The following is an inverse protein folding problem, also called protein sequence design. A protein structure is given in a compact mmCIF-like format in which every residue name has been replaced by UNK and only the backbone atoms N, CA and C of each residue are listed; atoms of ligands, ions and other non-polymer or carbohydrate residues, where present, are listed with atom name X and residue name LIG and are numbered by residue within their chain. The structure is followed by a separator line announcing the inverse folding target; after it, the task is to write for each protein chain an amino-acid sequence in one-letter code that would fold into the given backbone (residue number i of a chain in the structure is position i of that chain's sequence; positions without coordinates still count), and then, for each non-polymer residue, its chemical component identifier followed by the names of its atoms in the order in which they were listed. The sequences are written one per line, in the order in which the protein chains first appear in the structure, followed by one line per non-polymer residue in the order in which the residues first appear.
data_IF_922338313929
#
_entry.id   IF_922338313929
#
_cell.length_a   1.000
_cell.length_b   1.000
_cell.length_c   1.000
_cell.angle_alpha   90.00
_cell.angle_beta   90.00
_cell.angle_gamma   90.00
#
_symmetry.space_group_name_H-M   'P 1'
#
loop_
_entity.id
_entity.type
_entity.pdbx_description
1 polymer ?
#
# COMPACT_ATOMS: atom_id res chain seq x y z
N UNK A 1 -29.07 65.29 9.06
CA UNK A 1 -28.03 64.43 8.70
C UNK A 1 -27.66 62.92 8.68
N UNK A 2 -27.50 62.21 7.87
CA UNK A 2 -26.50 60.67 7.45
C UNK A 2 -25.69 60.61 8.65
N UNK A 3 -25.91 59.67 9.91
CA UNK A 3 -24.44 58.50 9.56
C UNK A 3 -24.76 57.50 10.75
N UNK A 4 -24.91 56.28 11.02
CA UNK A 4 -24.14 55.06 10.16
C UNK A 4 -24.49 54.02 11.59
N UNK A 5 -24.90 53.54 11.67
CA UNK A 5 -24.81 52.48 12.98
C UNK A 5 -23.89 51.06 12.38
N UNK A 6 -22.23 51.09 13.23
CA UNK A 6 -21.61 49.94 12.58
C UNK A 6 -22.22 49.00 13.47
N UNK A 7 -22.62 48.13 12.28
CA UNK A 7 -23.04 46.48 13.11
C UNK A 7 -21.49 45.84 12.89
N UNK A 8 -20.92 45.24 14.22
CA UNK A 8 -19.67 44.56 13.81
C UNK A 8 -20.35 43.20 13.73
N UNK A 9 -20.42 42.58 12.82
CA UNK A 9 -20.53 40.98 12.40
C UNK A 9 -19.04 40.35 13.39
N UNK A 10 -18.84 39.97 14.31
CA UNK A 10 -18.45 39.09 14.63
C UNK A 10 -18.13 37.53 13.82
N UNK A 11 -17.23 37.72 13.34
CA UNK A 11 -16.97 36.43 12.19
C UNK A 11 -16.80 35.18 13.17
N UNK A 12 -17.95 34.64 12.70
CA UNK A 12 -17.49 32.77 13.20
C UNK A 12 -16.16 32.41 12.63
N UNK A 13 -15.01 32.39 13.43
CA UNK A 13 -13.64 31.68 13.02
C UNK A 13 -14.47 30.21 13.49
N UNK A 14 -14.91 29.66 11.53
CA UNK A 14 -14.89 27.79 11.71
C UNK A 14 -13.39 27.51 12.22
N UNK A 15 -12.80 27.08 13.21
CA UNK A 15 -11.77 26.16 13.75
C UNK A 15 -12.49 25.25 12.84
N UNK A 16 -11.75 24.72 11.31
CA UNK A 16 -11.97 23.41 10.70
C UNK A 16 -11.17 22.57 11.49
N UNK A 17 -11.08 21.34 11.97
CA UNK A 17 -10.56 20.42 12.17
C UNK A 17 -9.80 19.70 11.31
N UNK A 18 -8.88 20.57 11.53
CA UNK A 18 -7.92 19.86 10.64
C UNK A 18 -7.16 18.06 11.01
N UNK A 19 -8.38 17.44 10.54
CA UNK A 19 -8.16 16.08 10.83
C UNK A 19 -6.93 15.16 9.78
N UNK A 20 -5.88 15.15 10.67
CA UNK A 20 -4.34 14.62 9.92
C UNK A 20 -4.41 13.28 10.16
N UNK A 21 -5.37 12.57 9.14
CA UNK A 21 -5.39 11.34 8.58
C UNK A 21 -3.52 10.96 8.98
N UNK A 22 -3.56 9.95 9.80
CA UNK A 22 -2.10 9.46 9.80
C UNK A 22 -1.42 8.37 8.86
N UNK A 23 -0.88 9.38 8.17
CA UNK A 23 -0.55 8.59 6.77
C UNK A 23 0.30 7.29 6.70
N UNK A 24 -0.76 6.60 6.26
CA UNK A 24 -0.67 5.05 6.46
C UNK A 24 0.87 4.76 4.79
N UNK A 25 2.25 4.78 5.59
CA UNK A 25 3.12 4.37 4.83
C UNK A 25 3.21 3.33 3.54
N UNK A 26 2.26 2.61 4.14
CA UNK A 26 1.93 1.59 2.93
C UNK A 26 1.08 1.50 1.99
N UNK A 27 0.28 2.55 2.11
CA UNK A 27 -0.89 2.76 1.05
C UNK A 27 -0.35 3.26 -0.16
N UNK A 28 1.11 4.04 -0.10
CA UNK A 28 1.27 5.44 -1.19
C UNK A 28 1.54 3.93 -2.38
N UNK A 29 1.13 4.01 -3.75
CA UNK A 29 1.19 3.31 -4.39
C UNK A 29 2.65 2.99 -5.75
N UNK A 30 3.07 1.92 -6.09
CA UNK A 30 4.03 1.21 -6.14
C UNK A 30 4.04 1.78 -8.02
N UNK A 31 4.56 2.56 -8.83
CA UNK A 31 4.19 2.80 -10.03
C UNK A 31 5.09 2.13 -10.74
N UNK A 32 4.79 0.94 -12.18
CA UNK A 32 5.22 0.36 -12.57
C UNK A 32 5.06 1.15 -14.34
N UNK A 33 5.80 0.01 -15.26
CA UNK A 33 5.90 0.71 -16.56
C UNK A 33 5.75 -0.42 -17.87
N UNK A 34 5.73 -0.58 -18.55
CA UNK A 34 5.85 -1.50 -20.04
C UNK A 34 6.84 -2.01 -19.43
N UNK A 35 7.93 -2.68 -19.03
CA UNK A 35 8.44 -3.53 -19.08
C UNK A 35 8.32 -4.85 -18.01
N UNK A 36 7.24 -4.50 -17.09
CA UNK A 36 6.70 -5.53 -16.60
C UNK A 36 5.45 -5.96 -17.42
N UNK A 37 5.87 -7.27 -18.21
CA UNK A 37 5.13 -8.37 -19.28
C UNK A 37 4.11 -9.13 -18.66
N UNK A 38 4.70 -9.79 -17.26
CA UNK A 38 3.73 -10.72 -16.24
C UNK A 38 3.86 -9.79 -14.75
N UNK A 39 2.73 -8.77 -14.85
CA UNK A 39 2.36 -8.51 -13.30
C UNK A 39 2.05 -9.69 -12.48
N UNK A 40 1.53 -10.84 -12.48
CA UNK A 40 0.96 -11.87 -11.43
C UNK A 40 2.28 -12.63 -10.85
N UNK A 41 3.12 -12.92 -11.50
CA UNK A 41 4.38 -13.62 -11.33
C UNK A 41 5.27 -12.63 -10.53
N UNK A 42 5.62 -11.22 -11.48
CA UNK A 42 6.04 -10.68 -10.39
C UNK A 42 5.48 -9.88 -8.87
N UNK A 43 4.28 -9.67 -8.94
CA UNK A 43 4.07 -10.02 -7.19
C UNK A 43 3.68 -11.55 -6.88
N UNK A 44 3.52 -12.45 -7.21
CA UNK A 44 3.64 -13.48 -6.46
C UNK A 44 5.11 -13.80 -5.88
N UNK A 45 5.82 -13.33 -6.49
CA UNK A 45 7.51 -13.57 -6.05
C UNK A 45 7.79 -12.39 -5.11
N UNK A 46 7.22 -11.15 -5.11
CA UNK A 46 7.48 -10.16 -4.28
C UNK A 46 6.67 -10.75 -3.00
N UNK A 47 5.33 -11.18 -2.80
CA UNK A 47 4.63 -11.45 -1.82
C UNK A 47 4.99 -12.65 -1.07
N UNK A 48 5.70 -13.63 -2.09
CA UNK A 48 6.49 -14.93 -1.11
C UNK A 48 7.10 -14.78 -0.22
N UNK A 49 7.83 -13.69 -0.08
CA UNK A 49 8.58 -12.49 0.96
C UNK A 49 7.81 -12.78 2.52
N UNK A 50 8.49 -13.16 3.91
CA UNK A 50 7.91 -12.69 4.97
C UNK A 50 6.33 -13.57 5.30
N UNK A 51 6.45 -14.42 5.13
CA UNK A 51 5.31 -15.46 4.87
C UNK A 51 4.07 -15.16 4.36
N UNK A 52 3.61 -14.03 3.48
CA UNK A 52 2.93 -13.72 2.77
C UNK A 52 2.60 -14.76 1.77
N UNK A 53 0.98 -14.83 1.60
CA UNK A 53 1.08 -15.67 0.07
C UNK A 53 0.19 -15.10 -0.43
N UNK A 54 0.24 -15.11 -1.75
CA UNK A 54 -0.24 -14.45 -2.78
C UNK A 54 -1.33 -15.35 -3.80
N UNK A 55 -2.88 -14.80 -3.63
CA UNK A 55 -3.78 -15.49 -3.94
C UNK A 55 -4.19 -14.70 -5.30
N UNK A 56 -5.13 -15.00 -6.36
CA UNK A 56 -5.87 -14.36 -7.16
C UNK A 56 -7.41 -15.26 -7.53
N UNK A 57 -8.70 -13.88 -7.19
CA UNK A 57 -9.58 -14.61 -7.30
C UNK A 57 -10.40 -14.42 -8.75
N UNK A 58 -11.58 -15.54 -9.25
CA UNK A 58 -11.84 -15.49 -10.28
C UNK A 58 -12.02 -14.36 -10.71
N UNK A 59 -12.60 -12.73 -10.26
CA UNK A 59 -12.77 -11.46 -11.10
C UNK A 59 -11.37 -10.41 -11.02
N UNK A 60 -10.18 -11.01 -10.89
CA UNK A 60 -8.88 -11.04 -11.08
C UNK A 60 -8.03 -10.07 -9.92
N UNK A 61 -9.20 -10.23 -8.94
CA UNK A 61 -8.91 -9.11 -7.95
C UNK A 61 -7.40 -10.08 -6.94
N UNK A 62 -6.45 -8.98 -6.81
CA UNK A 62 -5.33 -9.87 -6.22
C UNK A 62 -5.14 -9.49 -4.39
N UNK A 63 -4.59 -10.76 -3.81
CA UNK A 63 -4.41 -10.56 -2.09
C UNK A 63 -3.12 -10.77 -2.11
N UNK A 64 -2.99 -10.20 -0.74
CA UNK A 64 -1.80 -10.91 0.40
C UNK A 64 -1.77 -11.75 1.65
N UNK A 65 -1.76 -12.52 1.72
CA UNK A 65 -2.40 -13.14 2.62
C UNK A 65 -1.44 -13.53 4.12
N UNK A 66 -1.23 -13.07 5.00
CA UNK A 66 -0.22 -13.55 5.94
C UNK A 66 -1.15 -14.67 6.93
N UNK A 67 -0.43 -15.71 7.18
CA UNK A 67 -0.54 -16.15 8.84
C UNK A 67 0.78 -16.74 9.19
N UNK A 68 1.09 -15.44 10.17
CA UNK A 68 1.93 -15.75 10.88
C UNK A 68 1.77 -15.23 12.31
N UNK A 69 2.74 -15.92 13.31
CA UNK A 69 2.24 -16.29 14.27
C UNK A 69 1.06 -16.22 15.09
N UNK A 70 0.48 -15.29 15.47
CA UNK A 70 -0.97 -15.44 16.11
C UNK A 70 -1.90 -14.52 15.00
N UNK A 71 -1.55 -13.47 14.23
CA UNK A 71 -2.10 -12.63 13.27
C UNK A 71 -2.18 -13.75 12.06
N UNK A 72 -3.96 -13.26 11.35
CA UNK A 72 -3.81 -13.37 10.30
C UNK A 72 -4.45 -12.09 10.01
N UNK A 73 -3.62 -11.34 8.68
CA UNK A 73 -3.49 -10.44 7.67
C UNK A 73 -4.14 -10.47 6.46
N UNK A 74 -5.62 -10.03 5.98
CA UNK A 74 -5.81 -10.42 4.69
C UNK A 74 -5.64 -8.75 4.16
N UNK A 75 -4.98 -9.06 2.74
CA UNK A 75 -4.66 -7.03 2.11
C UNK A 75 -5.22 -7.59 0.69
N UNK A 76 -5.27 -6.46 0.33
CA UNK A 76 -5.59 -6.01 -1.52
C UNK A 76 -4.73 -5.81 -1.56
N UNK A 77 -3.99 -6.17 -3.50
CA UNK A 77 -3.16 -5.20 -3.77
C UNK A 77 -3.72 -4.75 -4.99
N UNK A 78 -4.29 -3.65 -5.13
CA UNK A 78 -5.24 -2.76 -5.89
C UNK A 78 -4.02 -2.64 -6.71
N UNK A 79 -4.36 -2.36 -8.32
CA UNK A 79 -3.67 -2.29 -9.70
C UNK A 79 -5.01 -1.50 -10.11
N UNK A 80 -4.19 -0.31 -10.18
CA UNK A 80 -4.60 0.97 -11.09
C UNK A 80 -3.60 1.65 -11.90
N UNK A 81 -3.79 2.38 -13.06
CA UNK A 81 -2.90 3.11 -13.59
C UNK A 81 -1.33 2.58 -13.59
N UNK A 82 -1.22 1.29 -13.54
CA UNK A 82 -0.01 1.27 -14.09
C UNK A 82 0.50 1.31 -12.63
N UNK A 83 0.20 1.23 -11.76
CA UNK A 83 0.34 1.20 -10.05
C UNK A 83 -0.48 0.01 -9.26
N UNK A 84 0.36 -0.64 -8.30
CA UNK A 84 0.70 -1.43 -7.05
C UNK A 84 -0.18 -0.39 -5.80
N UNK A 85 -0.82 -0.43 -5.08
CA UNK A 85 -1.54 -0.24 -3.86
C UNK A 85 -1.60 -1.20 -2.77
N UNK A 86 -0.91 -1.43 -1.59
CA UNK A 86 -1.03 -2.06 -0.55
C UNK A 86 -2.52 -2.11 0.50
N UNK A 87 -3.65 -2.33 0.39
CA UNK A 87 -5.17 -1.68 0.99
C UNK A 87 -5.22 -2.83 2.04
N UNK A 88 -5.31 -2.45 3.46
CA UNK A 88 -5.54 -3.40 4.17
C UNK A 88 -7.18 -3.59 4.54
N UNK A 89 -7.31 -5.09 4.47
CA UNK A 89 -9.00 -5.24 4.30
C UNK A 89 -9.60 -6.04 5.86
N UNK A 90 -8.31 -7.01 6.55
CA UNK A 90 -8.46 -7.46 8.30
C UNK A 90 -7.34 -7.86 8.60
N UNK A 91 -7.33 -6.78 10.18
CA UNK A 91 -6.42 -7.79 10.89
C UNK A 91 -6.74 -8.49 11.91
N UNK A 92 -6.71 -9.72 12.45
CA UNK A 92 -7.27 -10.74 13.26
C UNK A 92 -6.07 -11.34 14.01
N UNK A 93 -6.29 -11.21 15.61
CA UNK A 93 -5.76 -12.15 15.99
C UNK A 93 -6.26 -13.28 16.63
N UNK A 94 -6.55 -14.37 15.89
CA UNK A 94 -7.14 -15.54 16.63
C UNK A 94 -6.93 -16.59 17.56
N UNK A 95 -5.21 -16.58 17.32
CA UNK A 95 -5.06 -17.33 18.35
C UNK A 95 -4.33 -17.13 19.52
N UNK A 96 -4.80 -15.56 20.52
CA UNK A 96 -4.11 -15.11 21.16
C UNK A 96 -4.15 -15.67 22.48
N UNK A 97 -4.51 -16.77 23.25
CA UNK A 97 -4.26 -17.77 24.00
C UNK A 97 -4.38 -17.06 25.13
N UNK A 98 -3.52 -16.90 26.48
CA UNK A 98 -3.69 -15.90 27.21
C UNK A 98 -3.28 -14.41 27.23
N UNK A 99 -2.89 -13.91 26.00
CA UNK A 99 -2.72 -12.93 26.23
C UNK A 99 -4.03 -11.75 25.26
N UNK A 100 -3.38 -10.45 25.36
CA UNK A 100 -4.91 -9.55 24.80
C UNK A 100 -4.63 -10.17 23.46
N UNK A 101 -6.65 -10.25 23.20
CA UNK A 101 -6.62 -10.59 21.54
C UNK A 101 -6.49 -9.33 20.83
N UNK A 102 -6.10 -8.14 21.34
CA UNK A 102 -6.14 -6.94 20.80
C UNK A 102 -4.87 -7.09 19.55
N UNK A 103 -5.51 -6.18 18.10
CA UNK A 103 -4.89 -6.36 17.46
C UNK A 103 -3.41 -4.70 18.27
N UNK A 104 -2.36 -5.56 17.23
CA UNK A 104 -1.19 -4.72 17.76
C UNK A 104 -0.94 -3.62 15.92
N UNK A 105 -1.68 -2.76 15.81
CA UNK A 105 -1.69 -1.62 14.59
C UNK A 105 -0.30 -1.73 14.58
N UNK A 106 0.42 -1.14 15.08
CA UNK A 106 1.90 -0.50 14.60
C UNK A 106 2.75 -1.91 14.34
N UNK A 107 2.38 -2.99 15.01
CA UNK A 107 2.85 -4.32 13.49
C UNK A 107 2.52 -5.15 12.85
N UNK A 108 1.30 -4.19 12.52
CA UNK A 108 0.42 -4.89 11.24
C UNK A 108 0.87 -3.73 9.92
N UNK A 109 0.94 -2.49 10.47
CA UNK A 109 2.05 -1.64 9.48
C UNK A 109 3.17 -1.71 9.23
N UNK A 110 3.59 -2.51 10.40
CA UNK A 110 5.09 -3.17 9.77
C UNK A 110 5.40 -4.05 8.84
N UNK A 111 4.28 -4.84 8.92
CA UNK A 111 4.61 -5.89 7.95
C UNK A 111 3.77 -5.31 6.56
N UNK A 112 2.78 -4.61 6.59
CA UNK A 112 2.32 -3.64 5.11
C UNK A 112 3.49 -3.06 4.87
N UNK A 113 4.22 -2.91 5.56
CA UNK A 113 5.68 -1.75 5.16
C UNK A 113 6.40 -2.05 4.36
N UNK A 114 6.91 -3.55 4.53
CA UNK A 114 7.47 -4.68 4.89
C UNK A 114 7.14 -5.19 3.03
N UNK A 115 5.68 -5.90 2.90
CA UNK A 115 5.09 -5.83 2.07
C UNK A 115 4.89 -4.98 0.89
N UNK A 116 4.98 -4.28 1.06
CA UNK A 116 5.05 -2.72 0.13
C UNK A 116 6.77 -2.72 -0.36
N UNK A 117 7.75 -2.85 0.49
CA UNK A 117 8.96 -2.46 0.04
C UNK A 117 9.83 -3.77 -0.44
N UNK A 118 8.67 -4.84 -0.23
CA UNK A 118 9.09 -6.37 -1.28
C UNK A 118 8.70 -6.40 -2.53
N UNK A 119 7.44 -5.79 -3.02
CA UNK A 119 6.78 -5.22 -4.13
C UNK A 119 7.69 -3.99 -4.94
N UNK A 120 8.21 -3.45 -4.17
CA UNK A 120 9.03 -1.68 -5.18
C UNK A 120 10.51 -2.18 -5.22
N UNK A 121 10.46 -3.30 -4.30
CA UNK A 121 12.29 -4.08 -4.87
C UNK A 121 12.58 -4.63 -5.91
N UNK A 122 11.09 -5.77 -6.31
CA UNK A 122 11.21 -6.47 -7.47
C UNK A 122 10.62 -5.47 -8.32
N UNK A 123 9.83 -4.42 -8.75
CA UNK A 123 9.51 -3.44 -9.98
C UNK A 123 10.46 -2.51 -10.00
N UNK A 124 11.58 -2.30 -9.23
CA UNK A 124 13.36 -1.63 -9.02
C UNK A 124 13.64 -2.44 -9.73
N UNK A 125 13.81 -3.90 -9.53
CA UNK A 125 14.71 -4.49 -10.43
C UNK A 125 14.41 -4.91 -11.64
N UNK A 126 12.91 -5.32 -12.16
CA UNK A 126 12.42 -5.45 -13.04
C UNK A 126 12.63 -4.06 -14.64
N UNK A 127 13.03 -2.58 -13.43
CA UNK A 127 13.17 -1.21 -14.22
C UNK A 127 14.54 -1.71 -14.86
N UNK A 128 15.57 -2.02 -13.62
CA UNK A 128 16.95 -2.21 -13.88
C UNK A 128 17.58 -3.37 -15.18
N UNK A 129 16.82 -4.10 -14.86
CA UNK A 129 16.75 -5.66 -16.03
C UNK A 129 16.88 -4.96 -17.26
N UNK A 130 15.43 -4.56 -17.30
CA UNK A 130 15.02 -3.93 -19.05
C UNK A 130 15.69 -3.14 -19.09
N UNK A 131 16.44 -1.92 -18.45
CA UNK A 131 17.92 -1.07 -19.23
C UNK A 131 18.81 -1.65 -19.56
N UNK A 132 19.39 -2.16 -18.40
CA UNK A 132 20.33 -2.73 -19.11
C UNK A 132 20.41 -3.70 -20.29
N UNK A 133 19.04 -4.44 -20.61
CA UNK A 133 18.94 -5.40 -21.61
C UNK A 133 19.12 -4.21 -22.98
N UNK A 134 18.16 -2.82 -22.85
CA UNK A 134 18.46 -2.05 -23.82
C UNK A 134 19.42 -1.82 -24.55
N UNK A 135 20.66 -1.14 -23.54
CA UNK A 135 21.81 -1.08 -24.03
C UNK A 135 22.31 -2.13 -24.45
N UNK A 136 22.51 -3.26 -24.16
CA UNK A 136 23.43 -4.29 -24.74
C UNK A 136 22.61 -4.34 -25.80
N UNK A 137 21.53 -4.41 -26.47
CA UNK A 137 20.92 -4.33 -27.94
C UNK A 137 21.31 -2.86 -29.19
N UNK A 138 21.24 -1.69 -28.71
CA UNK A 138 21.79 -0.94 -29.43
C UNK A 138 23.35 -1.01 -29.50
N UNK A 139 24.06 -1.60 -28.82
CA UNK A 139 25.90 -1.71 -29.13
C UNK A 139 25.98 -3.01 -29.59
N UNK A 140 24.74 -3.44 -30.86
CA UNK A 140 24.92 -4.69 -32.06
C UNK A 140 24.37 -4.06 -33.34
N UNK A 141 23.74 -2.98 -33.18
CA UNK A 141 23.64 -2.00 -34.56
C UNK A 141 24.58 -0.83 -34.97
#
# INVERSE_FOLDING_TARGET
MRKIIISLLVSCVGVMPVVASELQLYQDPIPYGTYIKDLDSLLADAVKRNHWVFSKDESGIRYANLDYKTYKINTELMVKDNSVAVKLISAARPDCGKKSCKVDMDRVDGWLVKLRRSIAYDVTKAVRDDALKRRFVEDIE
#
